data_IF_501629381018
#
_entry.id   IF_501629381018
#
_cell.length_a   1.000
_cell.length_b   1.000
_cell.length_c   1.000
_cell.angle_alpha   90.00
_cell.angle_beta   90.00
_cell.angle_gamma   90.00
#
_symmetry.space_group_name_H-M   'P 1'
#
loop_
_entity.id
_entity.type
_entity.pdbx_description
1 polymer ?
#
# COMPACT_ATOMS: atom_id res chain seq x y z
N UNK A 1 0.57 -4.29 -30.60
CA UNK A 1 0.29 -4.29 -29.56
C UNK A 1 -1.09 -4.36 -29.08
N UNK A 2 -1.60 -5.34 -28.05
CA UNK A 2 -3.09 -5.40 -27.85
C UNK A 2 -3.68 -4.58 -26.58
N UNK A 3 -4.83 -4.56 -26.07
CA UNK A 3 -4.83 -3.85 -24.90
C UNK A 3 -4.92 -5.39 -23.97
N UNK A 4 -4.62 -6.27 -23.89
CA UNK A 4 -4.89 -7.36 -23.38
C UNK A 4 -3.27 -7.89 -22.41
N UNK A 5 -2.48 -7.94 -23.75
CA UNK A 5 -1.28 -7.84 -24.11
C UNK A 5 -0.36 -6.49 -22.80
N UNK A 6 -0.86 -5.22 -22.76
CA UNK A 6 -0.63 -3.95 -22.54
C UNK A 6 -1.08 -4.68 -20.73
N UNK A 7 -2.05 -4.40 -20.72
CA UNK A 7 -3.52 -4.71 -19.32
C UNK A 7 -2.29 -5.88 -18.06
N UNK A 8 -2.25 -7.11 -19.03
CA UNK A 8 -1.24 -7.61 -17.89
C UNK A 8 0.58 -7.18 -18.26
N UNK A 9 1.32 -6.75 -18.67
CA UNK A 9 2.35 -5.71 -18.80
C UNK A 9 2.20 -4.99 -17.74
N UNK A 10 1.55 -3.96 -17.78
CA UNK A 10 0.83 -2.80 -16.86
C UNK A 10 1.28 -3.49 -15.28
N UNK A 11 0.22 -4.69 -15.26
CA UNK A 11 0.07 -5.19 -14.05
C UNK A 11 0.91 -5.84 -13.15
N UNK A 12 1.77 -6.72 -14.11
CA UNK A 12 2.98 -7.82 -13.66
C UNK A 12 4.26 -6.88 -13.88
N UNK A 13 4.48 -5.88 -14.14
CA UNK A 13 5.38 -4.93 -14.46
C UNK A 13 6.34 -5.83 -15.89
N UNK A 14 6.26 -6.18 -16.08
CA UNK A 14 6.64 -7.54 -17.15
C UNK A 14 7.55 -7.16 -18.40
N UNK A 15 8.76 -6.66 -18.49
CA UNK A 15 8.98 -5.76 -19.79
C UNK A 15 9.03 -4.83 -19.51
N UNK A 16 8.77 -3.99 -18.49
CA UNK A 16 8.03 -2.45 -18.20
C UNK A 16 9.68 -1.94 -17.52
N UNK A 17 9.80 -0.56 -17.70
CA UNK A 17 10.40 0.24 -16.58
C UNK A 17 9.56 0.40 -15.90
N UNK A 18 9.65 0.10 -14.52
CA UNK A 18 8.71 0.39 -13.54
C UNK A 18 9.00 1.73 -12.85
N UNK A 19 7.37 2.27 -12.29
CA UNK A 19 7.29 3.84 -12.54
C UNK A 19 8.35 4.16 -11.66
N UNK A 20 8.47 3.69 -10.56
CA UNK A 20 9.54 4.71 -9.86
C UNK A 20 11.05 5.19 -10.22
N UNK A 21 11.25 3.97 -11.05
CA UNK A 21 12.17 4.41 -12.00
C UNK A 21 12.02 5.42 -13.25
N UNK A 22 10.67 5.05 -13.68
CA UNK A 22 10.94 6.65 -14.43
C UNK A 22 10.45 7.75 -13.35
N UNK A 23 10.39 7.79 -12.34
CA UNK A 23 9.78 8.68 -11.58
C UNK A 23 11.76 9.51 -11.48
N UNK A 24 12.30 8.49 -11.05
CA UNK A 24 14.08 8.27 -10.66
C UNK A 24 15.18 9.24 -11.98
N UNK A 25 14.25 8.71 -13.12
CA UNK A 25 15.14 9.31 -14.18
C UNK A 25 14.79 10.81 -14.69
N UNK A 26 13.57 10.90 -14.22
CA UNK A 26 13.03 12.42 -14.65
C UNK A 26 13.46 13.46 -13.58
N UNK A 27 13.73 13.22 -12.15
CA UNK A 27 14.81 13.68 -11.30
C UNK A 27 16.14 13.98 -11.46
N UNK A 28 16.78 12.97 -11.63
CA UNK A 28 18.28 13.03 -12.39
C UNK A 28 18.32 14.36 -13.68
N UNK A 29 16.99 14.00 -14.38
CA UNK A 29 17.28 15.17 -15.56
C UNK A 29 17.90 13.85 -17.01
N UNK A 30 17.20 12.48 -16.82
CA UNK A 30 17.23 12.02 -17.88
C UNK A 30 15.91 12.39 -19.06
N UNK A 31 15.54 13.33 -18.47
CA UNK A 31 13.97 13.62 -19.49
C UNK A 31 14.15 13.01 -20.97
N UNK A 32 15.16 13.25 -21.46
CA UNK A 32 15.51 13.00 -23.11
C UNK A 32 15.42 11.49 -23.03
N UNK A 33 15.95 10.69 -22.22
CA UNK A 33 15.73 9.01 -21.76
C UNK A 33 14.23 8.43 -21.97
N UNK A 34 13.63 9.13 -21.34
CA UNK A 34 12.09 9.03 -20.50
C UNK A 34 11.25 9.39 -21.83
N UNK A 35 11.54 10.64 -22.53
CA UNK A 35 10.46 10.97 -24.30
C UNK A 35 11.61 9.71 -25.29
N UNK A 36 12.75 9.07 -25.22
CA UNK A 36 12.98 8.24 -26.19
C UNK A 36 12.21 6.82 -25.88
N UNK A 37 11.84 6.51 -24.26
CA UNK A 37 11.69 5.20 -24.06
C UNK A 37 10.02 5.37 -24.45
N UNK A 38 9.57 6.30 -24.04
CA UNK A 38 8.13 7.00 -24.51
C UNK A 38 7.35 6.45 -26.22
N UNK A 39 8.51 6.73 -26.73
CA UNK A 39 8.43 7.01 -27.84
C UNK A 39 8.44 5.59 -28.69
N UNK A 40 9.08 4.47 -28.13
CA UNK A 40 9.66 3.28 -28.20
C UNK A 40 8.15 2.12 -27.66
N UNK A 41 7.13 2.54 -27.00
CA UNK A 41 5.99 2.01 -26.72
C UNK A 41 6.36 1.94 -25.61
N UNK A 42 6.70 2.37 -24.52
CA UNK A 42 7.19 1.66 -22.82
C UNK A 42 5.65 2.84 -22.23
N UNK A 43 5.22 2.27 -21.72
CA UNK A 43 3.53 2.72 -21.05
C UNK A 43 4.18 3.86 -19.83
N UNK A 44 5.00 2.97 -18.94
CA UNK A 44 5.02 4.04 -18.00
C UNK A 44 6.32 5.43 -18.21
N UNK A 45 6.72 5.27 -19.13
CA UNK A 45 7.31 6.06 -19.92
C UNK A 45 6.45 7.66 -20.71
N UNK A 46 5.61 6.71 -21.42
CA UNK A 46 4.73 7.56 -22.24
C UNK A 46 3.60 8.62 -21.26
N UNK A 47 3.28 7.39 -20.04
CA UNK A 47 2.47 8.63 -18.94
C UNK A 47 3.12 9.63 -18.67
N UNK A 48 4.11 9.45 -17.71
CA UNK A 48 4.77 10.38 -17.19
C UNK A 48 5.50 11.49 -18.15
N UNK A 49 6.10 11.15 -19.61
CA UNK A 49 6.07 11.58 -20.47
C UNK A 49 5.16 12.98 -20.75
N UNK A 50 3.52 11.98 -20.81
CA UNK A 50 2.55 12.88 -20.54
C UNK A 50 2.70 14.02 -19.87
N UNK A 51 2.99 13.40 -18.95
CA UNK A 51 2.49 14.46 -17.54
C UNK A 51 3.95 15.75 -17.69
N UNK A 52 4.73 15.11 -18.21
CA UNK A 52 5.84 16.15 -18.11
C UNK A 52 5.12 17.63 -19.34
N UNK A 53 5.12 17.22 -20.37
CA UNK A 53 4.46 17.62 -21.45
C UNK A 53 3.07 18.41 -21.32
N UNK A 54 2.16 17.84 -20.32
CA UNK A 54 0.92 19.18 -20.05
C UNK A 54 1.61 19.95 -18.74
N UNK A 55 2.60 19.80 -18.28
CA UNK A 55 3.01 20.56 -16.67
C UNK A 55 3.91 22.19 -17.87
N UNK A 56 4.32 22.03 -19.42
CA UNK A 56 5.08 22.09 -20.24
C UNK A 56 3.88 23.22 -21.12
N UNK A 57 2.72 22.93 -20.73
CA UNK A 57 1.37 23.69 -21.63
C UNK A 57 1.29 23.03 -23.15
N UNK A 58 2.19 21.73 -23.27
CA UNK A 58 2.32 20.88 -24.38
C UNK A 58 1.16 19.81 -24.05
N UNK A 59 -0.06 20.39 -24.23
CA UNK A 59 -1.25 19.74 -23.70
C UNK A 59 -1.74 18.39 -25.41
N UNK A 60 -1.56 19.35 -26.21
CA UNK A 60 -1.42 18.49 -27.57
C UNK A 60 -0.45 17.32 -27.96
N UNK A 61 0.79 17.69 -27.17
CA UNK A 61 1.59 16.74 -27.88
C UNK A 61 1.80 15.46 -26.60
N UNK A 62 1.34 15.78 -25.44
CA UNK A 62 1.16 14.74 -24.45
C UNK A 62 -0.16 13.81 -24.95
N UNK A 63 -0.85 14.36 -25.32
CA UNK A 63 -2.20 13.53 -25.91
C UNK A 63 -1.92 12.23 -26.89
N UNK A 64 -0.66 13.23 -27.73
CA UNK A 64 -0.30 12.49 -29.32
C UNK A 64 0.72 11.48 -28.62
N UNK A 65 1.15 11.17 -27.52
CA UNK A 65 1.81 9.91 -27.09
C UNK A 65 1.11 9.03 -26.37
N UNK A 66 -0.41 9.78 -26.13
CA UNK A 66 -1.26 8.21 -25.10
C UNK A 66 -2.39 7.77 -26.74
N UNK A 67 -2.34 8.59 -27.32
CA UNK A 67 -3.11 8.44 -28.61
C UNK A 67 -2.89 6.62 -29.18
N UNK A 68 -1.10 6.23 -29.24
CA UNK A 68 -1.56 4.83 -29.36
C UNK A 68 -1.94 3.66 -28.97
N UNK A 69 -2.23 4.08 -27.00
CA UNK A 69 -2.33 2.91 -26.08
C UNK A 69 -4.25 3.28 -26.31
N UNK A 70 -4.69 4.18 -26.60
CA UNK A 70 -5.83 4.71 -26.43
C UNK A 70 -6.59 3.79 -27.70
N UNK A 71 -6.11 4.16 -28.68
CA UNK A 71 -6.31 3.56 -30.03
C UNK A 71 -6.52 1.72 -30.01
N UNK A 72 -6.07 1.13 -28.80
CA UNK A 72 -5.94 -0.31 -28.43
C UNK A 72 -7.42 -0.23 -27.97
N UNK A 73 -7.83 -0.11 -27.29
CA UNK A 73 -9.20 0.22 -26.82
C UNK A 73 -8.67 -0.02 -25.34
N UNK A 74 -7.70 0.50 -25.15
CA UNK A 74 -6.93 -0.23 -23.26
C UNK A 74 -7.35 0.48 -22.06
N UNK A 75 -8.48 0.57 -21.33
CA UNK A 75 -9.14 0.84 -20.33
C UNK A 75 -8.19 1.84 -19.41
N UNK A 76 -7.30 1.65 -18.82
CA UNK A 76 -6.04 2.27 -18.37
C UNK A 76 -5.47 3.14 -18.87
N UNK A 77 -5.43 2.97 -19.94
CA UNK A 77 -4.91 4.42 -20.78
C UNK A 77 -5.38 5.22 -20.93
N UNK A 78 -6.93 5.03 -21.11
CA UNK A 78 -8.21 5.74 -21.25
C UNK A 78 -8.78 6.52 -19.91
N UNK A 79 -8.55 5.68 -18.85
CA UNK A 79 -8.23 6.18 -17.53
C UNK A 79 -7.51 7.40 -17.58
N UNK A 80 -6.04 7.07 -16.88
CA UNK A 80 -5.04 7.93 -17.42
C UNK A 80 -5.24 9.36 -17.98
N UNK A 81 -5.73 9.22 -19.32
CA UNK A 81 -5.72 10.52 -20.51
C UNK A 81 -6.91 11.00 -19.64
N UNK A 82 -7.57 10.43 -19.37
CA UNK A 82 -9.52 11.17 -18.55
C UNK A 82 -8.70 11.92 -17.19
N UNK A 83 -7.91 11.39 -16.89
CA UNK A 83 -7.22 12.31 -15.39
C UNK A 83 -6.31 12.90 -15.78
N UNK A 84 -5.55 13.21 -16.90
CA UNK A 84 -4.99 14.15 -17.26
C UNK A 84 -5.25 15.33 -17.79
N UNK A 85 -6.48 15.13 -18.49
CA UNK A 85 -7.61 16.28 -19.06
C UNK A 85 -7.99 16.97 -17.69
N UNK A 86 -8.90 15.97 -17.19
CA UNK A 86 -9.38 16.56 -15.60
C UNK A 86 -8.30 17.60 -15.23
N UNK A 87 -6.96 17.15 -14.64
CA UNK A 87 -5.88 17.82 -14.02
C UNK A 87 -5.63 19.34 -15.14
N UNK A 88 -5.74 19.09 -16.06
CA UNK A 88 -5.47 20.43 -17.11
C UNK A 88 -7.20 21.30 -17.14
N UNK A 89 -8.12 21.01 -16.31
CA UNK A 89 -9.17 21.92 -16.57
C UNK A 89 -10.13 21.72 -18.05
N UNK A 90 -9.90 20.55 -18.18
CA UNK A 90 -10.67 19.91 -19.84
C UNK A 90 -11.54 18.93 -19.16
N UNK A 91 -12.12 19.01 -18.20
CA UNK A 91 -13.23 17.81 -17.95
C UNK A 91 -14.71 17.54 -18.56
N UNK A 92 -14.55 18.54 -19.54
CA UNK A 92 -16.05 18.12 -20.70
C UNK A 92 -14.96 17.42 -21.34
N UNK A 93 -13.92 17.47 -21.95
CA UNK A 93 -13.15 16.28 -23.09
C UNK A 93 -12.82 14.77 -21.97
N UNK A 94 -12.68 15.14 -20.86
CA UNK A 94 -12.38 13.69 -19.91
C UNK A 94 -13.81 13.45 -19.98
N UNK A 95 -14.94 13.71 -19.79
CA UNK A 95 -16.00 13.01 -19.43
C UNK A 95 -16.41 12.27 -21.01
N UNK A 96 -16.26 13.54 -22.04
CA UNK A 96 -16.71 12.42 -23.69
C UNK A 96 -15.65 10.91 -24.11
N UNK A 97 -14.46 11.33 -23.69
CA UNK A 97 -13.44 10.41 -23.47
C UNK A 97 -13.95 8.97 -23.16
N UNK A 98 -14.15 9.12 -21.65
CA UNK A 98 -14.65 8.37 -20.54
C UNK A 98 -15.71 7.41 -21.06
N UNK A 99 -16.96 8.57 -21.97
CA UNK A 99 -18.42 7.92 -22.17
C UNK A 99 -17.90 7.29 -23.45
N UNK A 100 -17.13 7.46 -24.36
CA UNK A 100 -16.50 6.73 -25.77
C UNK A 100 -16.24 5.21 -25.24
N UNK A 101 -15.09 5.77 -24.33
CA UNK A 101 -14.49 4.03 -23.91
C UNK A 101 -15.71 3.36 -23.85
N UNK A 102 -16.59 3.45 -22.70
CA UNK A 102 -17.47 2.88 -22.13
C UNK A 102 -18.70 2.32 -23.21
N UNK A 103 -19.19 3.05 -23.52
CA UNK A 103 -19.66 2.55 -24.99
C UNK A 103 -19.35 1.68 -26.06
N UNK A 104 -17.90 1.37 -26.04
CA UNK A 104 -17.34 0.81 -26.76
C UNK A 104 -16.47 -0.17 -26.79
N UNK A 105 -17.05 -0.83 -24.89
CA UNK A 105 -16.46 -2.05 -24.67
C UNK A 105 -17.46 -2.87 -24.64
N UNK A 106 -16.98 -3.94 -24.86
CA UNK A 106 -17.32 -5.52 -24.81
C UNK A 106 -17.28 -5.86 -23.48
N UNK A 107 -18.06 -5.82 -22.26
CA UNK A 107 -18.35 -6.70 -21.08
C UNK A 107 -16.27 -6.06 -20.16
N UNK A 108 -17.14 -5.41 -19.32
CA UNK A 108 -16.35 -5.18 -18.26
C UNK A 108 -15.31 -6.35 -17.33
N UNK A 109 -15.96 -7.11 -17.42
CA UNK A 109 -15.68 -8.98 -16.73
C UNK A 109 -14.22 -9.19 -17.47
N UNK A 110 -14.25 -8.76 -19.39
CA UNK A 110 -13.60 -9.69 -19.88
C UNK A 110 -11.71 -8.80 -19.73
N UNK A 111 -12.28 -7.40 -19.55
CA UNK A 111 -11.28 -6.65 -19.60
C UNK A 111 -10.53 -6.38 -18.12
N UNK A 112 -10.43 -7.09 -16.96
CA UNK A 112 -10.06 -6.87 -16.07
C UNK A 112 -10.14 -5.31 -15.39
N UNK A 113 -10.59 -3.97 -15.95
CA UNK A 113 -11.16 -3.01 -16.07
C UNK A 113 -11.96 -2.35 -14.36
N UNK A 114 -11.73 -2.81 -13.51
CA UNK A 114 -12.11 -2.50 -12.34
C UNK A 114 -12.09 -0.84 -11.89
N UNK A 115 -10.47 -0.83 -12.02
CA UNK A 115 -9.95 0.18 -11.37
C UNK A 115 -10.28 1.67 -12.19
N UNK A 116 -10.30 1.08 -13.92
CA UNK A 116 -10.64 1.58 -14.92
C UNK A 116 -11.65 2.14 -14.70
N UNK A 117 -13.23 1.45 -14.33
CA UNK A 117 -14.62 1.35 -14.52
C UNK A 117 -14.95 2.29 -13.04
N UNK A 118 -13.86 2.39 -11.65
CA UNK A 118 -14.05 3.02 -10.43
C UNK A 118 -13.86 4.61 -10.85
N UNK A 119 -12.26 4.96 -11.64
CA UNK A 119 -12.22 5.79 -12.33
C UNK A 119 -12.73 6.89 -12.82
N UNK A 120 -13.98 6.45 -14.29
CA UNK A 120 -14.36 7.31 -14.83
C UNK A 120 -15.74 7.43 -13.75
N UNK A 121 -15.97 6.69 -13.14
CA UNK A 121 -17.60 6.54 -12.47
C UNK A 121 -16.78 8.16 -11.34
N UNK A 122 -16.06 8.36 -10.98
CA UNK A 122 -15.26 9.40 -9.47
C UNK A 122 -15.21 10.41 -10.74
N UNK A 123 -14.46 10.12 -12.32
CA UNK A 123 -14.36 11.74 -12.47
C UNK A 123 -15.74 11.84 -13.16
N UNK A 124 -17.04 11.12 -13.44
CA UNK A 124 -18.06 11.98 -13.80
C UNK A 124 -18.80 12.38 -12.79
N UNK A 125 -18.86 11.92 -11.52
CA UNK A 125 -18.98 12.81 -10.10
C UNK A 125 -18.33 13.68 -9.61
N UNK A 126 -17.07 14.03 -9.92
CA UNK A 126 -16.67 15.41 -9.89
C UNK A 126 -16.52 16.44 -11.18
N UNK A 127 -17.33 15.89 -12.28
CA UNK A 127 -17.77 16.64 -13.15
C UNK A 127 -19.52 16.95 -12.60
N UNK A 128 -19.75 17.16 -12.02
CA UNK A 128 -21.50 17.38 -11.61
C UNK A 128 -22.26 15.98 -12.46
N UNK A 129 -22.13 15.07 -12.50
CA UNK A 129 -22.66 13.85 -13.46
C UNK A 129 -22.57 12.46 -12.18
N UNK A 130 -23.24 12.72 -11.05
CA UNK A 130 -23.28 12.11 -10.18
C UNK A 130 -24.10 10.73 -10.17
N UNK A 131 -25.14 11.20 -10.66
CA UNK A 131 -26.37 10.31 -10.90
C UNK A 131 -25.45 9.12 -12.17
N UNK A 132 -25.47 9.84 -13.16
CA UNK A 132 -24.87 8.80 -14.48
C UNK A 132 -24.07 8.04 -13.68
N UNK A 133 -22.46 8.55 -12.53
CA UNK A 133 -21.96 7.81 -11.97
C UNK A 133 -22.44 6.46 -11.02
N UNK A 134 -23.44 7.28 -9.91
CA UNK A 134 -24.15 6.04 -9.49
C UNK A 134 -25.13 5.01 -10.19
N UNK A 135 -25.60 5.33 -11.40
CA UNK A 135 -26.11 4.39 -12.29
C UNK A 135 -25.06 3.93 -13.12
N UNK A 136 -23.91 3.59 -13.05
CA UNK A 136 -23.08 3.21 -13.89
C UNK A 136 -22.07 2.01 -13.20
N UNK A 137 -22.08 2.15 -11.74
CA UNK A 137 -21.43 1.79 -10.56
C UNK A 137 -22.39 0.46 -10.05
N UNK A 138 -23.92 1.11 -9.65
CA UNK A 138 -24.89 0.16 -9.40
C UNK A 138 -25.41 -1.36 -9.41
N UNK A 139 -24.90 -1.45 -10.96
CA UNK A 139 -24.64 -3.14 -11.51
C UNK A 139 -23.79 -3.94 -10.52
N UNK A 140 -22.57 -3.57 -10.35
CA UNK A 140 -21.29 -3.98 -9.84
C UNK A 140 -20.94 -4.28 -8.32
N UNK A 141 -22.49 -3.69 -7.37
CA UNK A 141 -22.54 -3.40 -5.77
C UNK A 141 -21.83 -4.60 -5.12
N UNK A 142 -21.72 -5.68 -5.98
CA UNK A 142 -20.98 -7.03 -4.93
C UNK A 142 -19.55 -7.05 -5.22
N UNK A 143 -19.11 -6.26 -5.93
CA UNK A 143 -17.57 -6.04 -6.25
C UNK A 143 -17.20 -4.97 -4.65
N UNK A 144 -16.25 -5.50 -4.07
CA UNK A 144 -16.34 -4.80 -2.91
C UNK A 144 -15.52 -2.82 -3.07
N UNK A 145 -14.50 -3.18 -4.22
CA UNK A 145 -13.74 -1.83 -4.58
C UNK A 145 -15.01 -0.60 -5.15
N UNK A 146 -15.97 -1.14 -6.12
CA UNK A 146 -16.71 -0.51 -6.87
C UNK A 146 -18.06 -0.12 -6.14
N UNK A 147 -18.26 -1.04 -4.76
CA UNK A 147 -19.50 -0.57 -4.05
C UNK A 147 -18.76 0.35 -2.70
N UNK A 148 -17.72 0.30 -2.40
CA UNK A 148 -17.17 1.66 -1.92
C UNK A 148 -16.98 2.46 -2.71
N UNK A 149 -16.94 3.30 -3.84
CA UNK A 149 -17.11 4.13 -5.11
C UNK A 149 -18.47 4.52 -4.86
N UNK A 150 -19.33 3.72 -5.12
CA UNK A 150 -20.86 3.66 -5.41
C UNK A 150 -21.26 4.61 -4.28
N UNK A 151 -21.03 4.23 -2.91
CA UNK A 151 -21.58 4.67 -1.34
C UNK A 151 -21.02 6.39 -1.69
N UNK A 152 -19.78 6.71 -2.11
CA UNK A 152 -18.98 7.88 -1.67
C UNK A 152 -19.75 8.46 -3.36
N UNK A 153 -19.96 8.04 -4.02
CA UNK A 153 -20.90 8.77 -4.87
C UNK A 153 -21.80 9.24 -4.73
N UNK A 154 -22.88 8.19 -4.11
CA UNK A 154 -24.59 8.04 -3.54
C UNK A 154 -24.36 9.71 -2.47
N UNK A 155 -23.35 9.69 -1.94
CA UNK A 155 -23.99 11.39 -1.18
C UNK A 155 -23.81 12.51 -2.34
N UNK A 156 -23.37 12.58 -3.48
CA UNK A 156 -23.12 13.74 -3.96
C UNK A 156 -24.65 13.86 -5.53
N UNK A 157 -24.84 12.30 -5.19
CA UNK A 157 -26.16 12.18 -6.33
C UNK A 157 -27.41 12.27 -5.14
N UNK A 158 -27.31 12.34 -4.41
CA UNK A 158 -28.41 12.54 -3.37
C UNK A 158 -29.30 11.43 -3.23
N UNK A 159 -28.25 10.21 -3.21
CA UNK A 159 -29.25 8.50 -3.53
C UNK A 159 -28.63 7.70 -2.34
N UNK A 160 -28.55 8.44 -1.06
CA UNK A 160 -28.05 7.57 -0.08
C UNK A 160 -28.98 6.51 0.39
N UNK A 161 -30.41 6.95 0.26
CA UNK A 161 -31.45 5.81 0.36
C UNK A 161 -31.12 4.95 -0.63
N UNK A 162 -31.24 4.62 -1.59
CA UNK A 162 -31.28 3.52 -1.96
C UNK A 162 -29.75 2.68 -2.39
N UNK A 163 -28.72 3.25 -1.94
CA UNK A 163 -27.48 2.92 -1.57
C UNK A 163 -27.66 1.60 -0.16
N UNK A 164 -28.57 2.58 0.56
CA UNK A 164 -28.55 1.75 1.80
C UNK A 164 -28.86 0.54 1.60
N UNK A 165 -30.69 0.54 1.06
CA UNK A 165 -31.21 -0.23 0.31
C UNK A 165 -30.63 -1.56 -0.32
N UNK A 166 -29.47 -1.16 -0.57
CA UNK A 166 -28.56 -2.16 -1.55
C UNK A 166 -27.84 -2.64 -0.69
N UNK A 167 -27.30 -1.93 -0.06
CA UNK A 167 -26.29 -2.60 0.93
C UNK A 167 -27.12 -3.46 2.36
N UNK A 168 -28.46 -3.26 2.56
CA UNK A 168 -29.11 -3.55 3.65
C UNK A 168 -29.82 -4.68 3.13
N UNK A 169 -29.58 -5.61 1.58
CA UNK A 169 -30.23 -6.82 1.13
C UNK A 169 -29.02 -7.15 1.20
N UNK A 170 -27.49 -7.13 0.79
CA UNK A 170 -26.45 -8.13 0.72
C UNK A 170 -25.86 -8.37 2.04
N UNK A 171 -26.25 -7.65 2.84
CA UNK A 171 -26.11 -7.80 4.85
C UNK A 171 -26.76 -9.24 4.75
N UNK A 172 -28.54 -9.34 4.32
CA UNK A 172 -29.47 -10.50 4.48
C UNK A 172 -29.27 -11.80 3.39
N UNK A 173 -28.58 -11.07 2.46
CA UNK A 173 -28.56 -12.44 1.36
C UNK A 173 -26.90 -12.68 1.85
N UNK A 174 -25.88 -12.64 2.28
CA UNK A 174 -24.81 -12.89 2.38
C UNK A 174 -23.71 -12.90 0.80
N UNK A 175 -22.90 -12.87 1.04
CA UNK A 175 -21.93 -13.30 -0.18
C UNK A 175 -21.94 -15.08 -0.80
N UNK A 176 -22.07 -15.24 -1.91
CA UNK A 176 -21.81 -16.91 -2.35
C UNK A 176 -20.60 -16.63 -3.48
N UNK A 177 -19.77 -17.29 -3.13
CA UNK A 177 -18.19 -17.43 -3.63
C UNK A 177 -18.13 -19.11 -4.16
N UNK A 178 -17.95 -19.20 -5.44
CA UNK A 178 -17.40 -20.47 -5.87
C UNK A 178 -16.11 -20.59 -6.41
N UNK A 179 -15.57 -19.66 -5.61
CA UNK A 179 -13.74 -19.78 -5.53
C UNK A 179 -13.45 -19.24 -3.60
N UNK A 180 -12.70 -20.62 -3.14
CA UNK A 180 -12.33 -20.24 -1.93
C UNK A 180 -11.16 -18.84 -1.90
N UNK A 181 -10.93 -18.50 -2.79
CA UNK A 181 -9.99 -17.34 -2.73
C UNK A 181 -10.58 -16.05 -3.46
N UNK A 182 -12.14 -15.76 -3.05
CA UNK A 182 -12.95 -14.75 -3.87
C UNK A 182 -11.95 -13.80 -2.89
N UNK A 183 -11.56 -12.80 -3.42
CA UNK A 183 -11.24 -11.06 -2.77
C UNK A 183 -11.69 -10.40 -2.76
N UNK A 184 -12.74 -10.05 -3.93
CA UNK A 184 -13.20 -8.83 -4.68
C UNK A 184 -15.17 -8.86 -4.24
N UNK A 185 -15.49 -9.77 -3.44
CA UNK A 185 -16.72 -9.93 -3.34
C UNK A 185 -17.24 -9.11 -2.12
N UNK A 186 -18.20 -8.21 -2.12
CA UNK A 186 -18.92 -7.41 -1.14
C UNK A 186 -19.27 -8.47 0.24
N UNK A 187 -18.80 -8.95 1.22
CA UNK A 187 -18.26 -9.69 2.41
C UNK A 187 -19.67 -8.93 3.10
N UNK A 188 -20.38 -9.36 3.94
CA UNK A 188 -21.71 -9.18 4.86
C UNK A 188 -21.08 -7.84 5.79
N UNK A 189 -20.13 -7.62 6.68
CA UNK A 189 -19.34 -7.36 7.45
C UNK A 189 -19.05 -6.18 6.89
N UNK A 190 -17.96 -5.58 5.31
CA UNK A 190 -17.82 -5.09 5.06
C UNK A 190 -18.94 -3.93 4.08
N UNK A 191 -20.31 -4.66 4.01
CA UNK A 191 -21.37 -4.19 4.06
C UNK A 191 -22.22 -3.75 5.08
N UNK A 192 -21.73 -4.17 6.43
CA UNK A 192 -22.38 -2.96 7.49
C UNK A 192 -21.61 -2.38 7.77
N UNK A 193 -20.14 -1.81 7.42
CA UNK A 193 -19.33 -0.93 7.28
C UNK A 193 -19.91 0.19 6.51
N UNK A 194 -19.88 -0.67 5.14
CA UNK A 194 -20.34 0.82 4.82
C UNK A 194 -22.00 1.78 4.74
N UNK A 195 -22.39 0.77 5.05
CA UNK A 195 -24.63 0.75 5.52
C UNK A 195 -24.06 1.92 6.75
N UNK A 196 -23.44 1.58 7.89
CA UNK A 196 -22.91 2.58 9.01
C UNK A 196 -22.36 3.79 8.53
N UNK A 197 -21.77 4.21 7.53
CA UNK A 197 -20.98 5.23 6.97
C UNK A 197 -22.40 6.13 6.54
N UNK A 198 -23.24 5.06 5.89
CA UNK A 198 -24.46 5.86 4.86
C UNK A 198 -25.35 6.65 6.37
N UNK A 199 -25.35 5.78 6.88
CA UNK A 199 -26.43 6.28 8.35
C UNK A 199 -26.07 7.41 8.78
N UNK A 200 -24.52 7.55 9.17
CA UNK A 200 -23.84 8.66 10.11
C UNK A 200 -23.90 9.44 8.84
N UNK A 201 -23.39 9.80 7.89
CA UNK A 201 -23.69 10.99 6.97
C UNK A 201 -25.19 11.50 6.77
N UNK A 202 -26.34 10.95 7.31
CA UNK A 202 -27.31 10.67 7.13
C UNK A 202 -27.84 11.56 8.67
N UNK A 203 -27.08 11.62 9.69
CA UNK A 203 -27.30 12.25 10.62
C UNK A 203 -27.87 10.85 11.78
N UNK A 204 -28.02 9.66 11.40
CA UNK A 204 -28.94 8.48 11.61
C UNK A 204 -27.50 7.80 12.66
N UNK A 205 -27.15 8.49 13.54
CA UNK A 205 -25.59 8.13 14.27
C UNK A 205 -25.85 6.98 15.07
N UNK A 206 -27.34 7.23 16.25
CA UNK A 206 -27.83 6.17 16.66
C UNK A 206 -28.03 4.83 15.91
N UNK A 207 -28.51 4.64 14.77
CA UNK A 207 -28.51 3.53 14.08
C UNK A 207 -27.33 2.84 13.58
N UNK A 208 -26.14 3.87 13.32
CA UNK A 208 -25.10 3.37 12.61
C UNK A 208 -24.18 2.63 14.02
N UNK A 209 -24.55 3.39 14.79
CA UNK A 209 -24.17 2.51 16.39
C UNK A 209 -24.58 1.02 16.81
N UNK A 210 -25.57 0.95 16.42
CA UNK A 210 -26.31 -0.14 16.55
C UNK A 210 -26.18 -0.87 15.68
N UNK A 211 -26.05 -0.85 14.51
CA UNK A 211 -25.53 -1.92 13.44
C UNK A 211 -24.56 -2.56 13.82
N UNK A 212 -23.12 -1.10 13.88
CA UNK A 212 -21.93 -1.63 14.23
C UNK A 212 -21.73 -2.65 15.35
N UNK A 213 -22.29 -2.05 16.42
CA UNK A 213 -22.42 -3.25 17.51
C UNK A 213 -22.86 -4.14 17.82
N UNK A 214 -24.05 -4.81 16.44
CA UNK A 214 -24.55 -5.84 16.68
C UNK A 214 -23.51 -6.81 15.89
N UNK A 215 -22.82 -6.32 15.13
CA UNK A 215 -21.55 -7.28 14.16
C UNK A 215 -20.38 -7.29 14.93
N UNK A 216 -19.68 -8.04 15.43
CA UNK A 216 -18.46 -7.81 16.10
C UNK A 216 -17.11 -7.65 14.99
N UNK A 217 -17.03 -7.53 13.68
CA UNK A 217 -16.12 -7.74 13.78
C UNK A 217 -15.97 -6.79 12.53
N UNK A 218 -16.26 -5.51 12.31
CA UNK A 218 -16.21 -4.13 11.58
C UNK A 218 -14.28 -3.72 11.29
N UNK A 219 -14.13 -4.12 11.26
CA UNK A 219 -12.01 -3.65 11.20
C UNK A 219 -11.44 -3.79 10.05
N UNK A 220 -11.33 -2.70 9.30
CA UNK A 220 -10.85 -2.40 8.16
C UNK A 220 -9.65 -1.83 8.24
N UNK A 221 -8.64 -2.51 7.81
CA UNK A 221 -7.40 -1.95 7.68
C UNK A 221 -6.45 -1.72 9.09
N UNK A 222 -7.26 -2.79 10.22
CA UNK A 222 -6.63 -2.50 11.50
C UNK A 222 -7.30 -1.62 12.67
N UNK A 223 -8.46 -0.85 11.57
CA UNK A 223 -9.17 0.27 12.29
C UNK A 223 -10.85 -0.68 12.98
N UNK A 224 -11.15 0.07 13.87
CA UNK A 224 -12.70 -0.57 14.11
C UNK A 224 -13.00 0.59 13.99
N UNK A 225 -14.46 0.47 13.45
CA UNK A 225 -15.35 1.77 12.45
C UNK A 225 -16.22 2.34 14.26
N UNK A 226 -16.94 1.19 15.04
CA UNK A 226 -17.42 1.31 15.97
C UNK A 226 -16.58 2.83 16.76
N UNK A 227 -15.18 2.19 17.35
CA UNK A 227 -14.47 3.31 17.76
C UNK A 227 -14.21 4.18 17.12
N UNK A 228 -14.26 4.54 16.30
CA UNK A 228 -14.00 5.72 14.64
C UNK A 228 -15.34 6.64 14.67
N UNK A 229 -15.90 6.17 14.91
CA UNK A 229 -17.63 6.91 14.93
C UNK A 229 -17.79 7.24 16.14
N UNK A 230 -17.65 6.42 17.51
CA UNK A 230 -17.84 7.44 18.47
C UNK A 230 -16.66 8.52 18.53
N UNK A 231 -15.31 8.13 18.33
CA UNK A 231 -14.51 9.10 17.82
C UNK A 231 -14.47 10.91 17.50
N UNK A 232 -15.45 10.40 16.03
CA UNK A 232 -15.56 11.45 15.66
C UNK A 232 -16.84 12.21 15.95
N UNK A 233 -17.66 11.54 16.62
CA UNK A 233 -18.99 12.22 17.40
C UNK A 233 -18.71 12.72 18.65
N UNK A 234 -17.43 12.69 19.39
CA UNK A 234 -17.55 13.18 20.57
C UNK A 234 -17.79 12.07 21.81
N UNK A 235 -18.46 11.26 21.70
CA UNK A 235 -18.23 10.01 22.21
C UNK A 235 -17.60 9.37 23.13
N UNK A 236 -16.95 9.97 24.26
CA UNK A 236 -15.25 9.83 24.85
C UNK A 236 -15.70 8.73 25.91
N UNK A 237 -16.81 8.83 26.56
CA UNK A 237 -17.16 7.40 27.58
C UNK A 237 -18.07 6.55 27.12
N UNK A 238 -18.22 6.51 25.71
CA UNK A 238 -18.87 5.40 24.96
C UNK A 238 -17.67 4.80 24.26
N UNK A 239 -16.60 5.16 23.92
CA UNK A 239 -15.40 5.09 23.27
C UNK A 239 -14.34 4.28 24.79
N UNK A 240 -14.48 4.71 25.95
CA UNK A 240 -13.77 4.33 26.71
C UNK A 240 -14.40 3.02 27.32
N UNK A 241 -15.62 2.82 27.32
CA UNK A 241 -16.54 1.74 27.78
C UNK A 241 -16.34 0.53 26.97
N UNK A 242 -16.07 0.86 25.60
CA UNK A 242 -16.13 0.16 24.45
C UNK A 242 -14.41 -0.74 24.47
N UNK A 243 -13.59 0.14 24.81
CA UNK A 243 -12.36 0.35 25.09
C UNK A 243 -11.63 -0.75 25.99
N UNK A 244 -12.23 -0.72 27.16
CA UNK A 244 -12.50 -1.46 27.97
C UNK A 244 -13.17 -3.24 27.99
N UNK A 245 -13.84 -3.75 26.71
CA UNK A 245 -14.08 -4.66 27.03
C UNK A 245 -14.08 -4.80 25.04
N UNK A 246 -13.12 -4.46 24.37
CA UNK A 246 -12.94 -4.58 22.82
C UNK A 246 -11.66 -5.44 22.96
N UNK A 247 -11.29 -7.18 22.62
CA UNK A 247 -10.12 -7.58 23.20
C UNK A 247 -9.05 -7.63 22.06
N UNK A 248 -9.43 -6.79 20.81
CA UNK A 248 -7.88 -6.70 20.10
C UNK A 248 -7.39 -5.42 20.23
N UNK A 249 -7.58 -4.71 21.05
CA UNK A 249 -7.13 -3.51 21.64
C UNK A 249 -7.36 -1.59 20.07
N UNK A 250 -8.38 -2.41 19.68
CA UNK A 250 -8.44 -1.43 18.48
C UNK A 250 -9.32 -0.10 19.36
N UNK A 251 -9.56 0.06 19.93
CA UNK A 251 -10.45 0.89 20.31
C UNK A 251 -10.38 1.23 21.69
N UNK A 252 -9.33 0.65 21.83
CA UNK A 252 -8.03 1.62 23.18
C UNK A 252 -7.29 2.41 22.19
N UNK A 253 -6.42 1.67 21.14
CA UNK A 253 -5.92 2.60 20.26
C UNK A 253 -6.64 3.99 20.03
N UNK A 254 -7.83 4.02 19.59
CA UNK A 254 -8.43 5.24 18.88
C UNK A 254 -8.71 5.86 20.14
N UNK A 255 -8.88 5.46 21.55
CA UNK A 255 -9.28 6.44 22.30
C UNK A 255 -7.84 7.10 22.89
N UNK A 256 -7.06 6.37 22.84
CA UNK A 256 -5.31 7.18 22.84
C UNK A 256 -4.65 8.08 21.87
N UNK A 257 -5.47 7.62 20.21
CA UNK A 257 -4.97 8.70 19.69
C UNK A 257 -5.87 10.01 19.79
N UNK A 258 -7.33 9.96 19.93
CA UNK A 258 -8.06 10.99 20.51
C UNK A 258 -7.52 11.50 21.74
N UNK A 259 -7.26 11.08 22.81
CA UNK A 259 -6.52 11.98 23.74
C UNK A 259 -5.34 12.87 23.59
N UNK A 260 -4.17 11.89 22.48
CA UNK A 260 -3.26 12.77 22.24
C UNK A 260 -3.40 13.93 21.29
N UNK A 261 -4.47 13.86 20.04
CA UNK A 261 -4.71 14.90 19.63
C UNK A 261 -5.15 16.41 20.04
N UNK A 262 -6.02 15.91 21.61
CA UNK A 262 -6.62 16.72 22.80
C UNK A 262 -5.14 17.12 23.15
N UNK A 263 -4.22 17.00 23.34
CA UNK A 263 -3.23 17.09 24.18
C UNK A 263 -2.85 16.71 25.60
N UNK A 264 -3.75 15.66 26.12
CA UNK A 264 -3.72 14.59 27.16
C UNK A 264 -3.12 13.48 26.63
N UNK A 265 -1.92 13.41 26.27
CA UNK A 265 -0.85 12.14 26.73
C UNK A 265 -0.36 11.23 27.62
N UNK A 266 -0.43 12.26 28.79
CA UNK A 266 -1.00 11.34 30.02
C UNK A 266 -2.01 10.10 29.91
N UNK A 267 -3.29 10.42 29.62
CA UNK A 267 -4.16 9.95 29.62
C UNK A 267 -3.96 8.68 28.39
N UNK A 268 -3.26 9.16 27.01
CA UNK A 268 -3.33 8.40 26.62
C UNK A 268 -2.28 7.23 26.56
N UNK A 269 -1.14 7.51 27.30
CA UNK A 269 -0.30 6.48 27.60
C UNK A 269 -0.99 5.62 28.68
N UNK A 270 -1.83 6.21 29.76
CA UNK A 270 -2.58 5.58 30.74
C UNK A 270 -3.98 4.21 30.41
N UNK A 271 -4.26 4.59 29.34
CA UNK A 271 -5.07 3.37 28.24
C UNK A 271 -4.03 2.56 27.85
N UNK A 272 -3.06 2.97 27.09
CA UNK A 272 -1.74 2.13 26.16
C UNK A 272 -2.09 0.94 27.57
N UNK A 273 -1.53 1.53 28.68
CA UNK A 273 -0.66 0.32 29.62
C UNK A 273 -2.15 -0.02 29.94
N UNK A 274 -2.80 -0.04 30.05
CA UNK A 274 -4.38 -0.57 31.08
C UNK A 274 -4.44 -1.55 29.72
N UNK A 275 -4.81 -0.90 28.48
CA UNK A 275 -5.27 -2.23 27.31
C UNK A 275 -3.80 -3.46 27.39
N UNK A 276 -2.69 -3.03 27.17
CA UNK A 276 -1.76 -4.04 26.88
C UNK A 276 -1.75 -5.00 28.37
N UNK A 277 -2.68 -4.94 29.55
CA UNK A 277 -2.47 -5.86 30.58
C UNK A 277 -3.51 -6.99 29.84
N UNK A 278 -4.58 -6.64 29.19
CA UNK A 278 -5.67 -7.07 29.24
C UNK A 278 -5.88 -8.13 27.55
N UNK A 279 -5.29 -7.32 26.36
CA UNK A 279 -5.14 -7.23 25.11
C UNK A 279 -4.48 -8.51 24.59
N UNK A 280 -5.45 -9.45 23.70
CA UNK A 280 -5.11 -10.66 22.82
C UNK A 280 -3.56 -10.26 22.27
N UNK A 281 -3.47 -8.73 21.61
CA UNK A 281 -2.28 -8.20 20.68
C UNK A 281 -1.55 -6.99 21.83
N UNK A 282 -0.70 -8.23 22.80
CA UNK A 282 0.22 -7.31 23.68
C UNK A 282 1.09 -6.62 22.96
N UNK A 283 1.81 -7.34 22.14
CA UNK A 283 2.90 -6.76 21.38
C UNK A 283 2.57 -5.76 20.62
N UNK A 284 1.66 -5.76 19.87
CA UNK A 284 0.90 -4.34 19.17
C UNK A 284 0.61 -3.09 20.04
N UNK A 285 0.32 -3.52 21.20
CA UNK A 285 0.05 -2.34 22.39
C UNK A 285 1.06 -1.67 22.50
N UNK A 286 2.27 -2.49 22.92
CA UNK A 286 3.56 -1.80 23.45
C UNK A 286 3.92 -1.01 22.46
N UNK A 287 3.85 -1.47 21.37
CA UNK A 287 4.55 -0.72 19.90
C UNK A 287 3.73 0.16 19.49
N UNK A 288 2.59 0.66 19.88
CA UNK A 288 1.92 1.69 19.91
C UNK A 288 1.81 2.89 20.81
N UNK A 289 2.31 2.20 22.35
CA UNK A 289 2.65 2.98 23.61
C UNK A 289 4.27 3.40 22.91
N UNK A 290 5.21 2.75 22.73
CA UNK A 290 6.26 3.13 22.29
C UNK A 290 6.27 3.73 21.53
N UNK A 291 5.78 4.44 20.57
CA UNK A 291 5.49 5.03 19.34
C UNK A 291 4.72 6.37 20.10
N UNK A 292 3.93 6.54 20.27
CA UNK A 292 3.26 7.38 21.01
C UNK A 292 4.49 8.34 22.44
N UNK A 293 5.29 7.58 22.76
CA UNK A 293 6.23 8.09 23.71
C UNK A 293 7.32 8.71 22.73
N UNK A 294 7.93 8.24 22.19
CA UNK A 294 9.01 8.40 21.04
C UNK A 294 8.31 10.01 20.31
N UNK A 295 7.27 9.73 20.27
CA UNK A 295 6.67 11.23 19.19
C UNK A 295 6.92 12.20 20.48
N UNK A 296 6.70 12.40 21.58
CA UNK A 296 6.93 12.75 22.74
C UNK A 296 8.15 13.03 23.40
N UNK A 297 9.37 12.94 22.84
CA UNK A 297 10.60 12.71 23.04
C UNK A 297 10.86 11.75 24.38
N UNK A 298 10.06 10.92 24.69
CA UNK A 298 10.18 9.94 25.59
C UNK A 298 10.79 9.27 25.35
N UNK A 299 11.84 8.88 24.99
CA UNK A 299 12.72 7.60 24.19
C UNK A 299 13.25 6.60 24.88
N UNK A 300 13.72 7.03 26.31
CA UNK A 300 14.03 6.23 27.02
C UNK A 300 12.10 5.27 27.77
N UNK A 301 11.69 6.05 28.08
CA UNK A 301 10.60 5.36 28.28
C UNK A 301 10.02 4.52 27.42
N UNK A 302 10.09 4.52 26.20
CA UNK A 302 9.87 3.74 24.74
C UNK A 302 10.22 2.41 24.73
N UNK A 303 11.61 2.50 24.79
CA UNK A 303 12.82 1.75 25.51
C UNK A 303 12.27 1.00 26.15
N UNK A 304 11.99 1.10 27.57
CA UNK A 304 12.21 0.36 28.74
C UNK A 304 10.05 -0.67 28.30
N UNK A 305 9.52 -0.22 27.41
CA UNK A 305 8.00 -0.30 27.47
C UNK A 305 8.44 -1.99 26.03
N UNK A 306 9.53 -1.42 25.10
CA UNK A 306 9.87 -2.05 24.46
C UNK A 306 11.05 -3.46 25.08
N UNK A 307 11.47 -3.24 25.94
CA UNK A 307 12.63 -4.17 26.29
C UNK A 307 11.36 -4.70 27.02
N UNK A 308 10.67 -4.70 27.76
CA UNK A 308 10.05 -5.10 28.74
C UNK A 308 8.63 -6.03 28.03
N UNK A 309 8.41 -5.77 26.95
CA UNK A 309 7.42 -6.56 26.02
C UNK A 309 8.58 -7.57 24.76
N UNK A 310 9.53 -7.49 24.85
CA UNK A 310 10.75 -8.40 23.78
C UNK A 310 10.81 -9.05 24.93
N UNK A 311 11.31 -8.91 26.31
CA UNK A 311 11.94 -9.82 27.67
C UNK A 311 10.58 -10.79 27.83
N UNK A 312 9.61 -10.73 27.62
CA UNK A 312 8.13 -11.31 27.94
C UNK A 312 8.70 -12.72 27.18
N UNK A 313 7.85 -13.73 28.27
CA UNK A 313 8.09 -15.41 27.20
C UNK A 313 7.36 -15.12 26.11
N UNK A 314 7.76 -15.71 24.96
CA UNK A 314 7.65 -15.50 23.51
C UNK A 314 7.21 -13.82 22.88
N UNK A 315 8.11 -13.00 24.16
CA UNK A 315 8.12 -11.45 23.42
C UNK A 315 8.74 -11.03 22.61
N UNK A 316 9.86 -11.50 22.40
CA UNK A 316 11.38 -11.40 21.07
C UNK A 316 10.91 -11.99 19.84
N UNK A 317 9.45 -11.43 19.12
CA UNK A 317 9.50 -11.30 17.90
C UNK A 317 10.56 -10.72 17.04
N UNK A 318 10.44 -10.76 15.88
CA UNK A 318 11.37 -10.02 15.08
C UNK A 318 10.81 -8.57 14.91
N UNK A 319 9.69 -8.55 14.61
CA UNK A 319 8.88 -7.04 14.56
C UNK A 319 8.84 -6.31 15.78
N UNK A 320 9.22 -6.87 16.70
CA UNK A 320 9.23 -6.33 17.90
C UNK A 320 10.74 -5.85 18.45
N UNK A 321 11.67 -6.72 18.08
CA UNK A 321 13.05 -6.45 18.23
C UNK A 321 13.32 -5.40 17.14
N UNK A 322 12.84 -5.27 15.99
CA UNK A 322 12.98 -4.13 14.82
C UNK A 322 12.56 -2.80 15.60
N UNK A 323 11.42 -2.72 16.01
CA UNK A 323 10.86 -1.62 16.57
C UNK A 323 11.72 -0.83 18.11
N UNK A 324 12.35 -1.93 18.93
CA UNK A 324 13.23 -1.50 19.75
C UNK A 324 14.23 -1.40 19.57
N UNK A 325 14.72 -1.96 18.32
CA UNK A 325 16.25 -1.56 17.46
C UNK A 325 16.28 -0.27 16.88
N UNK A 326 15.04 0.27 16.25
CA UNK A 326 15.05 1.52 15.62
C UNK A 326 15.08 2.65 16.83
N UNK A 327 14.07 2.71 17.78
CA UNK A 327 14.09 3.61 18.59
C UNK A 327 15.80 3.58 19.46
N UNK A 328 16.80 2.81 19.75
CA UNK A 328 17.81 3.01 19.89
C UNK A 328 18.60 3.74 18.62
N UNK A 329 18.59 3.22 17.50
CA UNK A 329 19.46 3.97 16.74
C UNK A 329 18.65 5.43 16.20
N UNK A 330 17.20 5.31 16.82
CA UNK A 330 16.72 7.00 16.28
C UNK A 330 17.51 8.14 17.92
N UNK A 331 17.78 7.42 18.84
CA UNK A 331 18.19 7.99 19.81
C UNK A 331 20.08 8.54 19.97
N UNK A 332 20.34 7.88 18.84
CA UNK A 332 21.46 7.68 18.40
C UNK A 332 22.57 6.89 18.73
N UNK A 333 22.08 6.01 19.48
CA UNK A 333 22.66 4.29 20.68
C UNK A 333 22.78 3.37 19.82
N UNK A 334 23.11 3.07 18.28
CA UNK A 334 23.02 1.53 17.59
C UNK A 334 23.70 0.85 18.57
N UNK A 335 25.05 1.25 19.13
CA UNK A 335 25.98 0.71 19.93
C UNK A 335 24.74 -0.18 20.93
N UNK A 336 23.76 0.42 21.92
CA UNK A 336 23.15 -0.48 22.64
C UNK A 336 22.46 -1.69 22.27
N UNK A 337 21.94 -1.08 21.36
CA UNK A 337 20.98 -1.90 20.24
C UNK A 337 21.54 -3.40 19.49
N UNK A 338 23.04 -3.06 19.34
CA UNK A 338 23.97 -4.30 19.39
C UNK A 338 23.96 -5.01 20.90
N UNK A 339 24.67 -4.78 21.61
CA UNK A 339 24.67 -4.82 22.61
C UNK A 339 23.76 -6.03 23.14
N UNK A 340 22.35 -5.39 23.05
CA UNK A 340 20.94 -5.87 23.05
C UNK A 340 20.41 -7.19 22.91
N UNK A 341 21.10 -7.18 21.09
CA UNK A 341 20.87 -8.55 20.37
C UNK A 341 21.74 -9.44 20.63
N UNK A 342 23.28 -9.25 21.04
CA UNK A 342 24.11 -10.17 21.52
C UNK A 342 23.85 -10.72 22.56
N UNK A 343 23.38 -10.23 23.73
CA UNK A 343 22.71 -10.60 24.93
C UNK A 343 21.45 -11.87 24.46
N UNK A 344 20.62 -11.28 23.98
CA UNK A 344 19.13 -11.93 23.18
C UNK A 344 19.92 -13.15 22.63
N UNK A 345 20.80 -13.06 21.36
CA UNK A 345 21.61 -14.11 20.69
C UNK A 345 22.32 -15.03 21.94
N UNK A 346 23.17 -14.60 22.81
CA UNK A 346 23.31 -15.36 24.20
C UNK A 346 22.35 -16.43 24.57
N UNK A 347 21.41 -15.33 25.12
CA UNK A 347 20.28 -16.43 25.91
C UNK A 347 19.53 -17.25 24.84
N UNK A 348 19.34 -17.32 24.00
CA UNK A 348 19.10 -18.19 22.61
C UNK A 348 19.69 -19.16 22.10
N UNK A 349 21.01 -18.84 22.57
CA UNK A 349 21.96 -19.76 22.21
C UNK A 349 22.30 -19.97 20.38
N UNK A 350 21.41 -19.08 20.21
CA UNK A 350 21.87 -18.82 18.31
C UNK A 350 20.86 -17.65 18.05
N UNK A 351 21.32 -17.04 16.72
CA UNK A 351 20.66 -15.90 15.87
C UNK A 351 20.31 -16.58 15.16
N UNK A 352 18.74 -15.71 14.70
CA UNK A 352 17.51 -16.31 14.20
C UNK A 352 18.23 -15.23 12.73
N UNK A 353 17.57 -15.57 11.64
CA UNK A 353 17.32 -15.41 10.47
C UNK A 353 17.57 -13.58 10.22
N UNK A 354 16.10 -13.86 10.85
CA UNK A 354 15.48 -12.40 11.13
C UNK A 354 16.19 -11.18 11.74
N UNK A 355 16.18 -11.45 12.96
CA UNK A 355 17.23 -11.30 13.70
C UNK A 355 18.46 -10.39 13.15
N UNK A 356 19.25 -11.18 12.34
CA UNK A 356 20.56 -10.73 12.09
C UNK A 356 20.46 -9.99 10.85
N UNK A 357 19.37 -9.71 10.38
CA UNK A 357 18.82 -8.22 9.26
C UNK A 357 18.76 -7.31 10.05
N UNK A 358 17.67 -7.20 11.13
CA UNK A 358 17.84 -6.21 12.01
C UNK A 358 19.50 -5.92 12.33
N UNK A 359 20.38 -6.52 12.63
CA UNK A 359 21.65 -6.23 13.49
C UNK A 359 22.88 -5.51 12.23
N UNK A 360 22.58 -5.54 10.66
CA UNK A 360 23.58 -4.72 9.96
C UNK A 360 23.29 -3.49 9.86
N UNK A 361 21.86 -3.07 9.74
CA UNK A 361 21.86 -1.46 9.20
C UNK A 361 21.88 -0.79 10.66
N UNK A 362 22.04 -1.37 12.12
CA UNK A 362 22.97 -0.98 13.15
C UNK A 362 24.19 -1.09 13.34
N UNK A 363 24.95 -1.67 12.68
CA UNK A 363 26.15 -2.05 12.16
C UNK A 363 27.03 -0.85 11.76
N UNK A 364 26.02 -0.99 10.63
CA UNK A 364 26.31 0.53 9.50
C UNK A 364 26.49 1.98 9.94
N UNK A 365 24.85 2.04 11.16
CA UNK A 365 25.10 3.27 12.09
C UNK A 365 26.31 3.38 12.85
N UNK A 366 26.73 2.49 13.18
CA UNK A 366 28.26 2.33 13.96
C UNK A 366 29.62 2.54 13.19
N UNK A 367 29.98 2.72 11.55
CA UNK A 367 30.58 3.04 10.68
C UNK A 367 31.31 1.48 10.58
N UNK A 368 30.75 0.29 10.94
CA UNK A 368 31.12 -0.76 10.66
C UNK A 368 30.41 -1.35 8.99
N UNK A 369 30.41 -0.69 7.94
CA UNK A 369 29.70 -1.30 6.95
C UNK A 369 30.56 -2.89 6.56
N UNK A 370 32.14 -2.51 6.70
CA UNK A 370 32.57 -3.36 5.48
C UNK A 370 32.65 -5.19 6.80
N UNK A 371 32.55 -5.11 7.74
CA UNK A 371 32.28 -5.74 9.07
C UNK A 371 30.93 -6.70 8.84
N UNK A 372 29.80 -5.81 8.68
CA UNK A 372 28.41 -6.35 7.76
C UNK A 372 28.52 -6.80 6.73
N UNK A 373 28.91 -6.67 5.81
CA UNK A 373 29.30 -7.22 4.86
C UNK A 373 29.94 -8.75 4.93
N UNK A 374 31.19 -8.28 5.25
CA UNK A 374 31.96 -9.60 5.79
C UNK A 374 31.06 -10.97 6.96
N UNK A 375 30.57 -10.39 7.57
CA UNK A 375 29.14 -11.07 8.51
C UNK A 375 28.06 -11.86 7.65
N UNK A 376 27.42 -11.13 6.79
CA UNK A 376 26.73 -11.69 5.55
C UNK A 376 27.46 -12.49 5.02
N UNK A 377 28.81 -12.31 4.07
CA UNK A 377 28.75 -13.53 3.67
C UNK A 377 29.66 -14.48 4.10
N UNK A 378 29.84 -14.47 5.23
CA UNK A 378 30.22 -15.61 5.99
C UNK A 378 28.77 -16.51 7.00
N UNK A 379 27.17 -15.74 6.19
CA UNK A 379 26.10 -16.54 6.89
C UNK A 379 26.25 -17.83 6.03
N UNK A 380 25.28 -19.15 6.39
CA UNK A 380 24.61 -19.82 5.31
C UNK A 380 23.55 -19.40 4.19
N UNK A 381 22.97 -18.38 4.90
CA UNK A 381 22.16 -17.76 3.73
C UNK A 381 22.72 -16.49 2.57
N UNK A 382 23.68 -16.27 3.18
CA UNK A 382 24.74 -14.91 2.49
C UNK A 382 25.10 -14.87 1.45
N UNK A 383 24.68 -15.99 0.09
CA UNK A 383 24.63 -16.52 -0.66
C UNK A 383 23.44 -16.59 -1.73
N UNK A 384 22.50 -15.93 -1.31
CA UNK A 384 21.37 -15.17 -1.80
C UNK A 384 21.18 -14.30 -2.56
N UNK A 385 20.11 -13.85 -3.34
CA UNK A 385 19.56 -12.75 -3.66
C UNK A 385 19.04 -11.69 -2.97
N UNK A 386 18.59 -12.18 -1.83
CA UNK A 386 17.63 -11.36 -0.46
C UNK A 386 19.32 -10.76 0.10
N UNK A 387 19.95 -11.32 0.55
CA UNK A 387 21.14 -11.18 1.31
C UNK A 387 22.23 -9.96 0.34
N UNK A 388 22.27 -10.47 -0.64
CA UNK A 388 22.91 -9.76 -2.05
C UNK A 388 22.10 -8.32 -2.19
N UNK A 389 20.83 -7.96 -1.65
CA UNK A 389 20.00 -6.94 -1.82
C UNK A 389 20.11 -6.01 -0.74
N UNK A 390 20.10 -6.65 0.52
CA UNK A 390 21.00 -6.36 1.90
C UNK A 390 22.18 -5.56 1.87
N UNK A 391 23.09 -6.23 1.47
CA UNK A 391 24.43 -6.05 1.43
C UNK A 391 24.15 -4.65 0.24
N UNK A 392 23.95 -4.97 -0.99
CA UNK A 392 23.68 -3.39 -1.57
C UNK A 392 23.66 -2.24 -1.29
N UNK A 393 21.99 -2.79 -0.58
CA UNK A 393 21.18 -1.19 0.33
C UNK A 393 22.38 -0.87 1.38
N UNK A 394 22.95 -1.32 2.16
CA UNK A 394 23.72 -1.14 3.53
C UNK A 394 24.99 -0.18 2.38
N UNK A 395 25.78 -0.78 1.29
CA UNK A 395 26.94 -0.17 0.60
C UNK A 395 26.38 0.83 0.07
N UNK A 396 25.26 1.07 -0.31
CA UNK A 396 24.86 1.97 -1.00
C UNK A 396 24.13 3.43 -0.31
N UNK A 397 23.80 3.05 1.01
CA UNK A 397 23.74 4.13 2.13
C UNK A 397 24.75 4.62 2.96
N UNK A 398 25.71 3.79 2.57
CA UNK A 398 27.45 4.03 2.86
C UNK A 398 27.80 5.36 1.79
N UNK A 399 27.64 5.50 0.48
CA UNK A 399 28.01 6.22 -0.40
C UNK A 399 28.91 5.44 -1.37
N UNK A 400 28.54 3.96 -1.17
CA UNK A 400 29.21 3.02 -2.00
C UNK A 400 28.62 2.61 -3.46
N UNK A 401 27.58 3.37 -3.78
CA UNK A 401 27.01 2.66 -4.99
C UNK A 401 27.62 1.72 -5.81
N UNK A 402 28.54 2.23 -6.64
CA UNK A 402 29.20 1.21 -7.10
C UNK A 402 29.76 -0.22 -6.76
N UNK A 403 30.15 -0.35 -5.57
CA UNK A 403 29.95 -1.73 -5.00
C UNK A 403 29.09 -2.27 -4.74
N UNK A 404 27.73 -1.64 -4.41
CA UNK A 404 26.44 -2.30 -4.35
C UNK A 404 25.93 -2.94 -6.24
N UNK A 405 26.35 -1.87 -6.66
CA UNK A 405 26.35 -2.71 -8.25
C UNK A 405 26.79 -4.15 -8.55
N UNK A 406 28.44 -4.03 -7.85
CA UNK A 406 29.07 -5.17 -7.84
C UNK A 406 27.99 -6.34 -7.57
N UNK A 407 27.99 -5.62 -6.20
CA UNK A 407 27.15 -7.22 -5.57
C UNK A 407 26.18 -7.59 -6.44
N UNK A 408 24.99 -6.71 -6.98
CA UNK A 408 23.87 -7.30 -7.62
C UNK A 408 24.22 -8.03 -9.02
N UNK A 409 25.26 -7.60 -9.31
CA UNK A 409 25.40 -8.39 -10.72
C UNK A 409 25.71 -9.48 -10.47
N UNK A 410 26.39 -10.09 -9.79
CA UNK A 410 26.72 -11.23 -9.59
C UNK A 410 24.94 -12.03 -9.32
N UNK A 411 23.49 -11.49 -8.79
CA UNK A 411 22.22 -11.82 -8.69
C UNK A 411 21.27 -11.40 -9.67
N UNK A 412 22.22 -10.40 -10.65
CA UNK A 412 21.10 -9.84 -11.63
C UNK A 412 19.50 -10.40 -12.27
N UNK A 413 19.38 -11.28 -12.25
CA UNK A 413 17.78 -12.38 -12.74
C UNK A 413 17.07 -11.96 -11.49
N UNK A 414 17.83 -11.95 -10.16
CA UNK A 414 16.48 -11.85 -8.71
C UNK A 414 16.16 -10.27 -8.78
N UNK A 415 17.31 -9.78 -8.46
CA UNK A 415 17.79 -7.88 -8.56
C UNK A 415 17.40 -6.86 -9.19
N UNK A 416 17.01 -7.57 -10.55
CA UNK A 416 16.78 -6.94 -11.55
C UNK A 416 16.61 -5.10 -11.36
N UNK A 417 15.56 -4.57 -10.70
CA UNK A 417 14.93 -3.49 -10.21
C UNK A 417 15.48 -2.62 -9.22
N UNK A 418 16.19 -3.57 -8.27
CA UNK A 418 17.38 -2.38 -7.18
C UNK A 418 18.74 -2.22 -8.08
N UNK A 419 18.86 -3.01 -8.79
CA UNK A 419 20.46 -2.58 -9.65
C UNK A 419 20.34 -1.96 -10.78
N UNK A 420 18.60 -1.62 -11.48
CA UNK A 420 18.97 -0.92 -12.61
C UNK A 420 18.75 0.60 -11.77
N UNK A 421 18.08 0.64 -10.48
CA UNK A 421 18.20 2.12 -9.27
C UNK A 421 19.67 2.40 -9.24
N UNK A 422 19.86 1.86 -9.09
CA UNK A 422 21.68 1.76 -8.43
C UNK A 422 22.43 2.91 -9.62
N UNK A 423 22.39 1.21 -11.12
CA UNK A 423 22.63 2.08 -12.19
C UNK A 423 22.61 3.53 -12.67
N UNK A 424 21.21 3.84 -12.30
CA UNK A 424 20.70 5.31 -12.89
C UNK A 424 21.22 6.47 -11.67
N UNK A 425 21.40 6.10 -10.66
CA UNK A 425 22.00 6.59 -9.91
C UNK A 425 23.35 6.82 -10.11
N UNK A 426 24.35 6.17 -10.91
CA UNK A 426 25.31 6.32 -11.03
C UNK A 426 25.54 6.98 -12.72
N UNK A 427 24.31 7.43 -13.41
CA UNK A 427 24.85 7.91 -14.13
C UNK A 427 24.66 7.05 -15.65
N UNK A 428 24.77 5.57 -14.75
CA UNK A 428 24.96 4.27 -16.12
C UNK A 428 23.12 3.94 -16.21
N UNK A 429 22.53 4.69 -17.62
CA UNK A 429 21.23 5.00 -17.53
C UNK A 429 20.99 3.60 -18.79
N UNK A 430 22.01 3.18 -19.80
CA UNK A 430 22.02 2.70 -20.60
C UNK A 430 21.94 1.26 -20.30
N UNK A 431 22.94 1.26 -19.52
CA UNK A 431 23.29 -0.49 -18.62
C UNK A 431 22.09 -0.62 -17.83
N UNK A 432 21.05 0.10 -17.05
CA UNK A 432 20.28 -0.30 -16.49
C UNK A 432 18.86 -0.29 -17.60
N UNK A 433 18.78 0.00 -18.64
CA UNK A 433 17.35 0.13 -19.25
C UNK A 433 17.72 -0.98 -19.91
N UNK A 434 18.68 -1.62 -20.83
CA UNK A 434 18.91 -2.60 -21.43
C UNK A 434 19.29 -3.57 -20.56
N UNK A 435 19.22 -3.88 -19.56
CA UNK A 435 19.06 -5.08 -18.13
C UNK A 435 17.34 -5.11 -18.10
N UNK A 436 17.04 -3.98 -17.79
CA UNK A 436 15.41 -4.32 -17.46
C UNK A 436 14.69 -4.57 -19.11
N UNK A 437 14.92 -4.40 -20.19
CA UNK A 437 14.83 -5.03 -21.29
C UNK A 437 14.90 -6.58 -21.74
N UNK A 438 16.12 -6.97 -21.22
CA UNK A 438 16.53 -8.71 -21.62
C UNK A 438 15.71 -9.48 -20.35
N UNK A 439 15.47 -8.97 -19.22
CA UNK A 439 15.02 -10.06 -18.25
C UNK A 439 14.30 -10.54 -18.51
N UNK A 440 13.42 -10.15 -19.84
CA UNK A 440 11.54 -10.24 -20.15
C UNK A 440 11.87 -10.30 -21.59
N UNK A 441 12.08 -11.68 -22.24
CA UNK A 441 11.41 -12.19 -23.78
C UNK A 441 10.13 -12.00 -23.54
N UNK A 442 9.48 -11.34 -24.88
CA UNK A 442 8.16 -11.70 -24.86
C UNK A 442 7.63 -12.70 -24.87
N UNK A 443 6.97 -13.51 -23.69
CA UNK A 443 6.11 -14.37 -23.20
C UNK A 443 5.28 -14.86 -24.80
N UNK A 444 5.63 -15.98 -24.92
CA UNK A 444 4.86 -16.84 -26.10
C UNK A 444 3.73 -16.39 -25.31
N UNK A 445 2.48 -16.13 -26.37
CA UNK A 445 1.24 -16.27 -25.79
C UNK A 445 0.51 -17.14 -25.55
N UNK A 446 0.14 -17.58 -24.06
CA UNK A 446 -0.12 -18.85 -23.26
C UNK A 446 -1.55 -18.72 -23.66
N UNK A 447 -2.01 -19.69 -24.08
CA UNK A 447 -3.63 -20.04 -24.37
C UNK A 447 -4.44 -19.93 -23.28
N UNK A 448 -5.38 -19.11 -22.82
CA UNK A 448 -6.10 -18.72 -21.80
C UNK A 448 -6.81 -20.42 -21.63
N UNK A 449 -6.23 -21.17 -21.24
CA UNK A 449 -6.54 -22.68 -20.58
C UNK A 449 -6.12 -22.61 -18.93
N UNK A 450 -6.80 -22.44 -18.05
CA UNK A 450 -6.85 -22.98 -16.63
C UNK A 450 -5.15 -23.39 -16.14
N UNK A 451 -4.64 -22.85 -15.38
CA UNK A 451 -3.80 -22.97 -14.50
C UNK A 451 -3.49 -23.23 -13.25
N UNK A 452 -4.52 -22.51 -12.49
CA UNK A 452 -4.78 -21.87 -11.31
C UNK A 452 -5.44 -22.93 -10.08
N UNK A 453 -5.95 -24.41 -10.92
CA UNK A 453 -6.61 -25.05 -10.13
C UNK A 453 -5.47 -26.50 -9.36
N UNK A 454 -4.21 -26.60 -8.92
CA UNK A 454 -3.74 -27.37 -8.47
C UNK A 454 -2.29 -26.63 -7.79
N UNK A 455 -2.42 -26.85 -6.22
CA UNK A 455 -1.62 -26.47 -5.28
C UNK A 455 -1.19 -24.76 -5.25
N UNK A 456 -1.71 -25.05 -3.57
CA UNK A 456 -1.62 -23.87 -3.05
C UNK A 456 -0.06 -23.44 -2.42
N UNK A 457 0.55 -22.68 -2.59
CA UNK A 457 2.14 -22.28 -2.17
C UNK A 457 1.42 -21.92 -0.62
N UNK A 458 2.20 -22.70 0.43
CA UNK A 458 2.30 -22.85 1.82
C UNK A 458 1.90 -21.40 2.40
#
# INVERSE_FOLDING_TARGET
MDASDLEHRARTRSGCIPPALVSRLLELGHAKEVERQALGGEWFCALEWARVLGGQDRQVEALEVLDPYLATGWWTAAAATAGLLEEWGRGEEAVALARTHMASARSYAETGGGLALESFARLLARNGLADDAFDLLRPHIDDWPLAHALIDIAQAAGRDEEAAGLLAARISAGHECDSPWCCRGLEPHLAVGLLATVHERQGRVEEAVALLSTHQFTSVNGRDQLADLFARHDRIDELRAYADTEPLGYAAQRLAELLEERGDVDGAITVYRRAGQGSLRRGNTAVELARLLARHDRYDDAIEVMRTSADAPGGAEDWIVDVLCTLYAEQGRPQDALAWLDDLKARRGKEEWELFWIRLPLMAACGRVDEAVELTRAHPEGATSYAAEHVATLLAGAGRTEDAVTVLEQYAPANTTTLAGYLIDLGRVKDALALLQHTHPPSPAVPTTRLWLDEPPF
#
